data_IF_510488523938
#
_entry.id   IF_510488523938
#
_cell.length_a   1.000
_cell.length_b   1.000
_cell.length_c   1.000
_cell.angle_alpha   90.00
_cell.angle_beta   90.00
_cell.angle_gamma   90.00
#
_symmetry.space_group_name_H-M   'P 1'
#
loop_
_entity.id
_entity.type
_entity.pdbx_description
1 polymer ?
#
# COMPACT_ATOMS: atom_id res chain seq x y z
N UNK A 1 -26.61 66.67 -34.80
CA UNK A 1 -25.48 65.89 -34.00
C UNK A 1 -24.29 65.80 -34.72
N UNK A 2 -23.21 66.71 -34.33
CA UNK A 2 -22.19 66.76 -35.35
C UNK A 2 -21.17 66.07 -35.08
N UNK A 3 -20.22 65.88 -36.39
CA UNK A 3 -19.60 64.94 -36.64
C UNK A 3 -18.63 64.70 -35.25
N UNK A 4 -18.12 66.33 -35.01
CA UNK A 4 -17.25 65.73 -33.67
C UNK A 4 -17.99 64.93 -31.97
N UNK A 5 -19.55 65.22 -32.16
CA UNK A 5 -19.91 64.53 -31.03
C UNK A 5 -20.11 62.87 -30.66
N UNK A 6 -20.47 62.20 -32.18
CA UNK A 6 -20.18 60.98 -32.53
C UNK A 6 -19.04 60.22 -32.39
N UNK A 7 -18.39 61.33 -32.97
CA UNK A 7 -16.68 60.66 -32.46
C UNK A 7 -16.11 60.74 -31.35
N UNK A 8 -16.55 61.53 -30.16
CA UNK A 8 -16.39 61.33 -28.83
C UNK A 8 -17.41 60.11 -28.45
N UNK A 9 -18.58 59.92 -28.75
CA UNK A 9 -18.81 59.23 -28.31
C UNK A 9 -19.14 57.77 -28.45
N UNK A 10 -18.16 57.18 -29.77
CA UNK A 10 -17.60 56.24 -30.43
C UNK A 10 -16.57 55.81 -29.57
N UNK A 11 -15.64 56.73 -29.05
CA UNK A 11 -14.45 56.92 -28.23
C UNK A 11 -14.94 56.33 -26.66
N UNK A 12 -16.20 56.91 -26.65
CA UNK A 12 -16.40 56.40 -24.88
C UNK A 12 -16.69 55.09 -24.55
N UNK A 13 -17.50 54.82 -25.61
CA UNK A 13 -18.32 53.49 -26.03
C UNK A 13 -16.72 52.34 -25.69
N UNK A 14 -15.75 52.75 -26.43
CA UNK A 14 -14.55 51.81 -26.86
C UNK A 14 -14.00 51.86 -25.38
N UNK A 15 -14.20 52.87 -24.52
CA UNK A 15 -13.45 52.87 -23.67
C UNK A 15 -14.20 52.07 -22.28
N UNK A 16 -15.22 51.95 -22.46
CA UNK A 16 -16.74 51.32 -21.39
C UNK A 16 -16.56 49.74 -22.03
N UNK A 17 -16.09 49.18 -23.55
CA UNK A 17 -15.99 48.12 -23.49
C UNK A 17 -14.87 47.10 -23.36
N UNK A 18 -13.31 48.37 -23.42
CA UNK A 18 -12.31 47.81 -22.83
C UNK A 18 -12.07 47.15 -21.26
N UNK A 19 -13.35 48.17 -20.44
CA UNK A 19 -13.05 48.23 -19.14
C UNK A 19 -14.01 46.99 -18.72
N UNK A 20 -15.15 46.68 -19.27
CA UNK A 20 -16.04 45.67 -19.28
C UNK A 20 -14.76 44.75 -19.59
N UNK A 21 -14.24 44.22 -20.35
CA UNK A 21 -13.61 43.11 -20.41
C UNK A 21 -12.62 42.83 -19.69
N UNK A 22 -11.67 43.91 -19.13
CA UNK A 22 -10.85 44.05 -18.08
C UNK A 22 -11.56 43.45 -16.59
N UNK A 23 -12.67 44.07 -16.61
CA UNK A 23 -13.41 43.59 -15.33
C UNK A 23 -14.07 41.74 -15.32
N UNK A 24 -14.46 41.13 -16.41
CA UNK A 24 -14.83 39.96 -17.05
C UNK A 24 -13.62 39.12 -16.85
N UNK A 25 -12.55 39.71 -17.29
CA UNK A 25 -11.24 38.51 -17.04
C UNK A 25 -10.75 38.23 -15.63
N UNK A 26 -10.93 40.08 -14.52
CA UNK A 26 -10.58 40.12 -13.17
C UNK A 26 -11.48 39.10 -12.73
N UNK A 27 -13.46 39.23 -12.76
CA UNK A 27 -13.90 38.23 -12.25
C UNK A 27 -13.80 36.81 -12.79
N UNK A 28 -13.46 36.48 -13.59
CA UNK A 28 -12.96 35.03 -13.84
C UNK A 28 -12.18 34.36 -13.42
N UNK A 29 -10.97 35.04 -13.07
CA UNK A 29 -9.80 34.96 -12.13
C UNK A 29 -10.20 34.66 -10.76
N UNK A 30 -10.79 35.67 -10.37
CA UNK A 30 -11.24 35.74 -8.94
C UNK A 30 -12.01 34.50 -8.33
N UNK A 31 -13.38 34.25 -9.52
CA UNK A 31 -14.43 32.66 -9.25
C UNK A 31 -13.33 31.70 -9.16
N UNK A 32 -12.29 31.25 -10.09
CA UNK A 32 -10.88 30.30 -10.11
C UNK A 32 -10.15 30.23 -8.89
N UNK A 33 -9.67 31.57 -8.33
CA UNK A 33 -9.37 31.63 -7.11
C UNK A 33 -10.20 31.07 -6.12
N UNK A 34 -11.11 31.90 -5.80
CA UNK A 34 -12.41 31.04 -5.00
C UNK A 34 -12.31 29.52 -4.71
N UNK A 35 -12.84 29.08 -5.69
CA UNK A 35 -12.90 27.78 -6.27
C UNK A 35 -11.89 27.00 -5.35
N UNK A 36 -10.69 27.40 -5.91
CA UNK A 36 -9.88 26.96 -4.95
C UNK A 36 -9.37 26.57 -3.70
N UNK A 37 -9.35 28.44 -3.40
CA UNK A 37 -9.78 28.29 -1.78
C UNK A 37 -11.23 27.48 -1.01
N UNK A 38 -12.08 27.06 -1.26
CA UNK A 38 -13.06 26.43 -1.18
C UNK A 38 -12.37 25.33 -1.22
N UNK A 39 -11.73 24.42 -2.04
CA UNK A 39 -11.35 23.11 -1.81
C UNK A 39 -10.18 22.73 -1.10
N UNK A 40 -9.47 24.10 -0.97
CA UNK A 40 -8.62 23.61 -0.16
C UNK A 40 -9.24 23.92 1.63
N UNK A 41 -9.68 24.63 1.74
CA UNK A 41 -10.73 24.57 3.45
C UNK A 41 -11.23 23.29 3.55
N UNK A 42 -12.12 22.77 2.66
CA UNK A 42 -13.03 21.47 2.29
C UNK A 42 -11.66 20.42 2.71
N UNK A 43 -10.59 20.39 1.77
CA UNK A 43 -9.25 19.58 2.30
C UNK A 43 -8.67 19.41 4.27
N UNK A 44 -8.61 20.87 4.27
CA UNK A 44 -8.49 20.59 5.63
C UNK A 44 -9.15 20.58 6.44
N UNK A 45 -10.38 20.89 6.35
CA UNK A 45 -11.36 19.87 7.16
C UNK A 45 -11.38 18.64 7.29
N UNK A 46 -11.15 17.92 6.31
CA UNK A 46 -11.26 16.30 5.86
C UNK A 46 -9.81 16.00 6.86
N UNK A 47 -8.88 16.56 6.72
CA UNK A 47 -7.92 15.79 7.81
C UNK A 47 -7.73 16.41 9.08
N UNK A 48 -8.78 17.33 9.57
CA UNK A 48 -8.64 17.71 10.73
C UNK A 48 -9.65 16.33 11.31
N UNK A 49 -11.03 16.20 10.76
CA UNK A 49 -11.96 15.00 11.27
C UNK A 49 -11.42 13.81 11.20
N UNK A 50 -10.03 13.34 10.19
CA UNK A 50 -9.63 12.01 10.14
C UNK A 50 -8.13 12.19 11.57
N UNK A 51 -7.63 13.36 11.56
CA UNK A 51 -6.75 13.63 12.67
C UNK A 51 -7.99 13.11 14.49
N UNK A 52 -9.07 14.05 14.35
CA UNK A 52 -9.59 13.51 15.83
C UNK A 52 -10.61 12.28 15.56
N UNK A 53 -10.71 11.68 14.62
CA UNK A 53 -11.35 10.50 14.75
C UNK A 53 -10.29 9.22 14.97
N UNK A 54 -8.57 9.24 15.21
CA UNK A 54 -7.92 8.47 15.13
C UNK A 54 -6.97 9.41 16.18
N UNK A 55 -6.41 10.11 16.83
CA UNK A 55 -5.80 11.09 17.58
C UNK A 55 -6.30 9.98 19.23
N UNK A 56 -7.46 9.75 19.82
CA UNK A 56 -7.44 8.68 20.56
C UNK A 56 -6.78 7.53 20.76
N UNK A 57 -6.44 6.76 19.71
CA UNK A 57 -5.68 5.59 19.09
C UNK A 57 -4.46 5.68 19.15
N UNK A 58 -3.68 7.13 18.55
CA UNK A 58 -2.60 7.46 18.35
C UNK A 58 -1.67 7.67 19.66
N UNK A 59 -2.48 8.44 20.42
CA UNK A 59 -2.13 8.76 21.77
C UNK A 59 -1.66 8.22 22.58
N UNK A 60 -2.64 6.78 22.57
CA UNK A 60 -2.67 6.12 24.03
C UNK A 60 -1.75 4.79 23.88
N UNK A 61 -0.97 4.85 25.04
CA UNK A 61 -0.44 4.01 25.35
C UNK A 61 -0.23 2.65 26.29
N UNK A 62 -1.63 2.69 26.32
CA UNK A 62 -2.36 1.86 27.23
C UNK A 62 -3.17 0.86 26.38
N UNK A 63 -3.11 -0.41 25.81
CA UNK A 63 -3.77 -1.34 24.78
C UNK A 63 -4.99 -1.45 25.61
N UNK A 64 -5.27 -0.87 26.30
CA UNK A 64 -6.71 -0.96 27.31
C UNK A 64 -7.56 0.08 27.23
N UNK A 65 -6.70 1.43 27.07
CA UNK A 65 -7.53 2.63 27.62
C UNK A 65 -8.93 2.58 26.15
N UNK A 66 -9.92 3.53 26.65
CA UNK A 66 -11.33 3.72 26.16
C UNK A 66 -12.12 2.71 26.15
N UNK A 67 -11.57 0.93 26.25
CA UNK A 67 -12.69 -0.13 26.22
C UNK A 67 -12.12 -0.43 24.94
N UNK A 68 -11.08 0.06 24.11
CA UNK A 68 -10.39 -0.75 22.65
C UNK A 68 -9.44 -1.61 22.89
N UNK A 69 -9.20 -2.60 22.51
CA UNK A 69 -7.35 -3.47 22.75
C UNK A 69 -6.50 -3.24 21.10
N UNK A 70 -5.29 -3.79 21.49
CA UNK A 70 -4.28 -3.13 20.42
C UNK A 70 -4.10 -4.67 19.86
N UNK A 71 -3.70 -4.70 18.49
CA UNK A 71 -3.04 -6.42 18.11
C UNK A 71 -1.99 -6.71 18.52
N UNK A 72 -1.65 -7.28 19.49
CA UNK A 72 -0.30 -7.68 19.61
C UNK A 72 0.93 -7.77 18.12
N UNK A 73 1.51 -6.99 17.82
CA UNK A 73 1.97 -6.84 16.58
C UNK A 73 3.79 -7.03 16.75
N UNK A 74 4.88 -8.00 16.34
CA UNK A 74 5.91 -8.22 16.43
C UNK A 74 6.43 -7.28 15.64
N UNK A 75 7.66 -6.80 15.57
CA UNK A 75 8.49 -5.82 15.06
C UNK A 75 8.69 -6.62 13.35
N UNK A 76 9.19 -5.40 12.24
CA UNK A 76 9.48 -5.88 11.18
C UNK A 76 10.85 -6.15 11.42
N UNK A 77 12.24 -6.07 12.27
CA UNK A 77 12.97 -7.10 12.68
C UNK A 77 12.62 -8.44 13.37
N UNK A 78 11.97 -8.43 13.80
CA UNK A 78 11.27 -10.41 14.39
C UNK A 78 10.44 -10.77 12.76
N UNK A 79 9.68 -10.17 12.18
CA UNK A 79 9.48 -10.76 11.40
C UNK A 79 10.35 -11.29 10.36
N UNK A 80 11.44 -10.63 10.12
CA UNK A 80 12.85 -10.90 8.99
C UNK A 80 13.38 -12.15 10.07
N UNK A 81 13.66 -11.91 11.50
CA UNK A 81 14.62 -13.18 11.78
C UNK A 81 13.97 -14.02 12.16
N UNK A 82 11.99 -14.25 12.19
CA UNK A 82 11.27 -15.18 11.89
C UNK A 82 11.26 -16.45 10.45
N UNK A 83 11.41 -15.51 9.30
CA UNK A 83 11.88 -15.82 7.94
C UNK A 83 13.00 -16.06 7.88
N UNK A 84 13.99 -15.91 8.33
CA UNK A 84 15.54 -16.36 7.84
C UNK A 84 15.80 -17.39 9.02
N UNK A 85 16.02 -17.21 10.08
CA UNK A 85 16.33 -18.03 11.14
C UNK A 85 15.73 -19.37 11.21
N UNK A 86 14.13 -19.06 11.62
CA UNK A 86 13.34 -20.09 11.72
C UNK A 86 12.28 -21.14 10.27
N UNK A 87 13.06 -20.06 9.14
CA UNK A 87 12.17 -20.56 7.91
C UNK A 87 10.83 -20.64 7.93
N UNK A 88 10.05 -19.55 8.43
CA UNK A 88 8.55 -18.85 8.30
C UNK A 88 8.12 -18.75 7.53
N UNK A 89 6.96 -19.12 7.01
CA UNK A 89 6.84 -18.51 5.74
C UNK A 89 5.52 -17.55 6.65
N UNK A 90 5.39 -16.52 5.17
CA UNK A 90 4.70 -15.16 5.29
C UNK A 90 3.46 -14.84 4.32
N UNK A 91 2.18 -14.80 5.24
CA UNK A 91 1.05 -14.16 4.43
C UNK A 91 0.94 -12.78 5.19
N UNK A 92 0.58 -11.87 4.41
CA UNK A 92 0.46 -10.36 4.64
C UNK A 92 -0.85 -10.02 4.65
N UNK A 93 -1.77 -9.26 5.69
CA UNK A 93 -3.01 -8.13 5.61
C UNK A 93 -2.83 -6.89 5.39
N UNK A 94 -2.96 -6.47 4.12
CA UNK A 94 -3.26 -4.77 4.26
C UNK A 94 -4.66 -4.55 3.92
N UNK A 95 -5.12 -2.93 3.78
CA UNK A 95 -6.19 -3.13 3.79
C UNK A 95 -6.96 -3.29 2.55
N UNK A 96 -6.05 -4.20 1.10
CA UNK A 96 -6.61 -4.99 0.05
C UNK A 96 -7.45 -6.44 0.40
N UNK A 97 -6.12 -6.99 1.82
CA UNK A 97 -7.14 -8.11 2.05
C UNK A 97 -8.09 -7.81 3.03
N UNK A 98 -8.07 -7.25 4.03
CA UNK A 98 -9.76 -6.71 4.92
C UNK A 98 -10.00 -6.15 4.24
N UNK A 99 -10.47 -5.20 2.46
CA UNK A 99 -11.75 -5.15 2.19
C UNK A 99 -12.00 -6.24 1.34
N UNK A 100 -11.20 -7.42 1.06
CA UNK A 100 -11.66 -8.32 0.01
C UNK A 100 -12.27 -9.10 1.13
N UNK A 101 -12.20 -9.48 2.05
CA UNK A 101 -12.93 -9.98 3.22
C UNK A 101 -14.51 -9.66 3.35
N UNK A 102 -14.56 -8.31 3.64
CA UNK A 102 -15.80 -7.27 3.12
C UNK A 102 -16.31 -7.62 2.38
N UNK A 103 -16.00 -8.35 1.42
CA UNK A 103 -16.72 -8.09 -0.02
C UNK A 103 -16.49 -6.70 -0.40
N UNK A 104 -15.51 -6.05 -0.24
CA UNK A 104 -15.29 -4.81 -1.30
C UNK A 104 -13.84 -4.90 -2.25
N UNK A 105 -14.19 -4.17 -3.41
CA UNK A 105 -12.68 -4.08 -4.28
C UNK A 105 -11.79 -2.75 -3.55
N UNK A 106 -10.92 -2.53 -3.50
CA UNK A 106 -9.87 -1.53 -2.97
C UNK A 106 -8.47 -1.19 -4.22
N UNK A 107 -8.40 -2.21 -4.82
CA UNK A 107 -7.31 -2.26 -5.23
C UNK A 107 -7.56 -2.50 -6.86
N UNK A 108 -6.58 -2.10 -7.99
CA UNK A 108 -6.70 -2.52 -8.97
C UNK A 108 -6.04 -4.38 -9.25
N UNK A 109 -5.36 -4.50 -8.86
CA UNK A 109 -4.64 -5.85 -8.56
C UNK A 109 -6.40 -6.77 -8.07
N UNK A 110 -6.93 -6.22 -7.49
CA UNK A 110 -7.89 -7.58 -7.59
C UNK A 110 -9.46 -6.33 -7.71
N UNK A 111 -9.55 -6.34 -8.82
CA UNK A 111 -11.06 -5.25 -9.37
C UNK A 111 -12.30 -5.89 -9.63
N UNK A 112 -12.25 -6.95 -8.66
CA UNK A 112 -13.63 -7.86 -8.60
C UNK A 112 -13.66 -7.66 -7.46
N UNK A 113 -14.97 -8.17 -6.82
CA UNK A 113 -15.34 -9.10 -5.70
C UNK A 113 -15.29 -10.30 -5.65
N UNK A 114 -14.78 -10.96 -5.19
CA UNK A 114 -14.52 -12.44 -5.02
C UNK A 114 -14.85 -12.95 -3.30
N UNK A 115 -15.67 -13.97 -3.37
CA UNK A 115 -16.29 -14.27 -1.91
C UNK A 115 -15.79 -15.91 -1.67
N UNK A 116 -14.88 -15.96 -2.69
CA UNK A 116 -13.87 -17.47 -2.63
C UNK A 116 -12.92 -16.94 -1.59
N UNK A 117 -11.99 -16.19 -2.33
CA UNK A 117 -11.06 -14.90 -1.87
C UNK A 117 -11.53 -14.76 -0.42
N UNK A 118 -12.14 -14.04 -0.23
CA UNK A 118 -12.51 -13.80 1.02
C UNK A 118 -12.54 -14.56 2.22
N UNK A 119 -13.21 -15.38 1.27
CA UNK A 119 -13.33 -16.47 2.71
C UNK A 119 -11.77 -17.16 2.56
N UNK A 120 -11.04 -17.35 1.87
CA UNK A 120 -9.95 -17.98 1.64
C UNK A 120 -8.61 -17.09 2.86
N UNK A 121 -9.42 -15.71 2.64
CA UNK A 121 -8.34 -14.77 3.06
C UNK A 121 -8.58 -15.03 4.77
N UNK A 122 -10.21 -14.72 5.19
CA UNK A 122 -10.81 -14.94 6.47
C UNK A 122 -9.73 -16.57 7.19
N UNK A 123 -9.57 -17.07 6.69
CA UNK A 123 -9.51 -18.83 7.20
C UNK A 123 -7.71 -18.44 7.09
N UNK A 124 -6.80 -18.19 6.69
CA UNK A 124 -5.72 -17.57 6.73
C UNK A 124 -5.32 -16.63 7.67
N UNK A 125 -6.30 -15.91 8.07
CA UNK A 125 -6.62 -14.94 9.38
C UNK A 125 -6.17 -15.52 10.56
N UNK A 126 -7.01 -16.25 10.44
CA UNK A 126 -7.17 -17.40 11.66
C UNK A 126 -6.77 -18.50 11.71
N UNK A 127 -5.74 -18.64 10.95
CA UNK A 127 -4.94 -20.02 10.56
C UNK A 127 -4.12 -20.02 12.15
N UNK A 128 -3.78 -20.91 12.60
CA UNK A 128 -2.93 -21.66 13.70
C UNK A 128 -1.66 -22.53 12.79
N UNK A 129 -1.08 -22.56 11.71
CA UNK A 129 -0.30 -23.24 11.01
C UNK A 129 1.51 -22.51 11.89
N UNK A 130 2.12 -23.60 12.55
CA UNK A 130 3.42 -23.24 12.95
C UNK A 130 4.06 -22.72 12.30
N UNK A 131 4.77 -22.90 11.03
CA UNK A 131 5.66 -22.25 9.94
C UNK A 131 5.04 -21.29 9.30
N UNK A 132 3.69 -20.66 10.14
CA UNK A 132 3.37 -19.18 8.84
C UNK A 132 3.06 -18.54 10.06
N UNK A 133 3.92 -17.31 9.91
CA UNK A 133 3.69 -16.01 10.06
C UNK A 133 2.67 -15.31 9.81
N UNK A 134 1.50 -14.98 10.59
CA UNK A 134 0.64 -13.72 9.99
C UNK A 134 0.97 -12.47 10.16
N UNK A 135 1.39 -11.24 9.18
CA UNK A 135 1.93 -9.78 9.24
C UNK A 135 0.01 -9.35 9.03
N UNK A 136 -0.10 -8.41 9.89
CA UNK A 136 -0.49 -6.89 10.00
C UNK A 136 -0.11 -5.84 10.09
N UNK A 137 -1.09 -4.84 9.32
CA UNK A 137 -0.44 -3.42 9.57
C UNK A 137 -0.19 -2.59 10.93
N UNK A 138 1.12 -1.92 11.12
CA UNK A 138 1.36 -2.39 12.41
C UNK A 138 1.05 -0.46 12.43
N UNK A 139 0.24 -0.14 12.19
CA UNK A 139 -0.90 1.15 11.84
C UNK A 139 -2.28 1.68 13.34
N UNK A 140 -2.39 0.39 14.05
CA UNK A 140 -3.42 0.58 14.90
C UNK A 140 -3.04 1.52 16.09
N UNK A 141 -1.78 2.07 16.67
CA UNK A 141 -1.69 2.60 18.00
C UNK A 141 -0.94 3.96 17.52
N UNK A 142 0.60 4.22 17.90
CA UNK A 142 1.08 5.97 17.69
C UNK A 142 2.02 5.31 15.88
N UNK A 143 1.85 6.99 15.09
CA UNK A 143 2.13 6.67 13.85
C UNK A 143 3.24 7.59 13.65
N UNK A 144 4.21 7.78 15.04
CA UNK A 144 4.98 8.98 14.57
C UNK A 144 6.11 8.40 14.29
N UNK A 145 6.28 7.07 13.75
CA UNK A 145 7.55 6.49 12.90
C UNK A 145 7.37 6.96 11.25
N UNK A 146 6.06 7.38 11.24
CA UNK A 146 5.54 7.61 9.63
C UNK A 146 6.00 8.69 9.16
N UNK A 147 6.23 9.05 7.70
CA UNK A 147 6.25 10.08 7.48
C UNK A 147 4.62 11.03 6.99
N UNK A 148 4.73 12.20 7.45
CA UNK A 148 3.26 13.25 7.52
C UNK A 148 2.25 12.89 6.32
N UNK A 149 2.57 12.42 5.00
CA UNK A 149 2.11 11.44 4.34
C UNK A 149 1.25 10.18 4.32
N UNK A 150 1.86 9.57 5.17
CA UNK A 150 1.74 8.14 5.30
C UNK A 150 1.18 8.41 6.37
N UNK A 151 1.00 9.16 7.56
CA UNK A 151 -0.07 9.44 8.58
C UNK A 151 -1.52 9.70 8.08
N UNK A 152 -1.39 10.87 7.16
CA UNK A 152 -2.75 11.06 6.60
C UNK A 152 -3.41 10.03 5.81
N UNK A 153 -2.47 9.27 4.94
CA UNK A 153 -3.09 7.99 4.92
C UNK A 153 -3.47 6.87 5.23
N UNK A 154 -3.23 6.85 6.36
CA UNK A 154 -3.81 5.66 7.37
C UNK A 154 -4.55 6.10 7.91
N UNK A 155 -4.71 7.61 8.33
CA UNK A 155 -5.59 7.86 9.09
C UNK A 155 -7.24 8.35 8.28
N UNK A 156 -6.93 8.47 6.90
CA UNK A 156 -7.80 8.29 6.13
C UNK A 156 -8.32 7.20 5.59
N UNK A 157 -7.80 5.92 5.79
CA UNK A 157 -8.33 4.55 5.92
C UNK A 157 -8.86 3.98 7.15
N UNK A 158 -7.82 3.95 8.04
CA UNK A 158 -8.43 3.14 9.20
C UNK A 158 -9.49 4.65 9.98
N UNK A 159 -10.40 4.62 9.63
CA UNK A 159 -11.41 5.31 10.45
C UNK A 159 -12.35 4.50 11.38
N UNK A 160 -13.55 5.14 12.30
CA UNK A 160 -13.60 4.18 13.48
C UNK A 160 -14.30 3.14 13.08
N UNK A 161 -14.88 2.94 12.07
CA UNK A 161 -16.23 2.19 11.17
C UNK A 161 -14.58 0.95 11.13
N UNK A 162 -13.90 1.30 10.29
CA UNK A 162 -13.03 0.31 9.26
C UNK A 162 -12.10 -0.07 10.53
N UNK A 163 -11.82 0.24 11.38
CA UNK A 163 -10.89 0.05 12.52
C UNK A 163 -11.70 -1.49 13.59
N UNK A 164 -12.62 -0.60 13.88
CA UNK A 164 -13.52 -1.54 14.42
C UNK A 164 -14.24 -2.88 13.97
N UNK A 165 -14.21 -3.13 12.23
CA UNK A 165 -14.63 -4.30 11.03
C UNK A 165 -13.08 -5.13 11.65
N UNK A 166 -12.04 -4.10 11.16
CA UNK A 166 -10.48 -5.43 11.66
C UNK A 166 -10.40 -5.77 12.82
N UNK A 167 -11.10 -4.88 14.21
CA UNK A 167 -10.70 -5.70 15.62
C UNK A 167 -11.70 -6.79 15.68
N UNK A 168 -12.79 -6.61 14.79
CA UNK A 168 -13.91 -7.97 14.95
C UNK A 168 -13.50 -8.81 14.58
N UNK A 169 -12.40 -9.34 13.55
CA UNK A 169 -11.94 -10.10 12.66
C UNK A 169 -10.21 -10.67 12.93
N UNK A 170 -9.86 -10.05 14.18
CA UNK A 170 -8.65 -10.61 14.73
C UNK A 170 -8.91 -10.60 15.87
N UNK A 171 -7.70 -11.95 16.39
CA UNK A 171 -7.89 -12.61 17.82
C UNK A 171 -7.02 -11.87 18.98
N UNK A 172 -7.89 -11.63 20.02
CA UNK A 172 -6.78 -11.16 20.77
C UNK A 172 -5.49 -11.73 21.58
N UNK A 173 -5.92 -13.11 21.64
CA UNK A 173 -4.79 -14.59 21.83
C UNK A 173 -3.47 -14.63 20.73
N UNK A 174 -3.76 -13.94 19.82
CA UNK A 174 -2.86 -14.35 18.78
C UNK A 174 -2.11 -13.33 18.44
N UNK A 175 -0.39 -13.18 18.14
CA UNK A 175 0.48 -12.47 17.76
C UNK A 175 0.60 -12.76 16.43
N UNK A 176 0.86 -11.03 16.16
CA UNK A 176 0.91 -10.99 14.62
C UNK A 176 2.17 -10.37 14.22
N UNK A 177 2.38 -10.45 13.28
CA UNK A 177 3.66 -9.25 12.69
C UNK A 177 3.46 -8.23 11.97
N UNK A 178 4.50 -7.65 11.49
CA UNK A 178 4.47 -6.02 11.06
C UNK A 178 4.21 -6.37 9.55
N UNK A 179 3.24 -6.56 8.64
CA UNK A 179 2.95 -6.48 7.21
C UNK A 179 4.28 -5.53 6.46
N UNK A 180 4.03 -4.42 6.87
CA UNK A 180 4.82 -3.27 7.00
C UNK A 180 6.65 -3.84 7.01
N UNK A 181 6.84 -4.73 6.71
CA UNK A 181 8.50 -5.14 6.94
C UNK A 181 8.66 -5.34 5.75
N UNK A 182 7.66 -5.82 4.14
CA UNK A 182 8.53 -5.37 2.73
C UNK A 182 8.19 -3.84 2.36
N UNK A 183 7.38 -2.79 3.21
CA UNK A 183 7.83 -1.38 2.64
C UNK A 183 8.85 -0.67 3.73
N UNK A 184 9.53 -0.94 2.95
CA UNK A 184 11.15 -0.79 4.10
C UNK A 184 11.48 0.81 3.93
N UNK A 185 10.50 1.68 3.01
CA UNK A 185 11.20 3.09 2.77
C UNK A 185 10.23 3.90 2.93
N UNK A 186 9.57 4.58 1.67
CA UNK A 186 8.84 5.26 1.43
C UNK A 186 7.86 6.01 3.02
N UNK A 187 7.59 4.94 3.39
CA UNK A 187 6.63 5.39 4.16
C UNK A 187 6.68 5.89 5.90
N UNK A 188 8.51 5.38 6.38
CA UNK A 188 9.03 5.89 7.25
C UNK A 188 9.61 7.29 7.41
N UNK A 189 9.73 7.91 8.54
CA UNK A 189 9.65 9.56 8.72
C UNK A 189 11.57 9.38 8.89
N UNK A 190 12.11 7.97 8.86
CA UNK A 190 13.50 7.87 8.58
C UNK A 190 13.95 7.59 7.33
N UNK A 191 13.65 7.68 6.27
CA UNK A 191 13.53 7.24 5.02
C UNK A 191 14.96 8.09 4.37
N UNK A 192 15.29 9.25 4.80
CA UNK A 192 16.77 10.27 4.20
C UNK A 192 17.57 9.35 5.13
N UNK A 193 17.68 8.60 6.03
CA UNK A 193 19.00 8.37 6.92
C UNK A 193 19.45 6.70 6.05
N UNK A 194 20.15 6.32 6.58
CA UNK A 194 20.90 4.82 6.53
C UNK A 194 19.86 3.72 6.87
N UNK A 195 18.69 3.52 7.77
CA UNK A 195 17.77 2.95 7.65
C UNK A 195 17.00 2.05 6.49
N UNK A 196 16.94 2.40 6.14
CA UNK A 196 16.66 2.23 4.52
C UNK A 196 17.30 0.98 4.10
N UNK A 197 18.45 1.30 3.63
CA UNK A 197 19.36 0.19 3.51
C UNK A 197 20.00 -0.55 4.66
N UNK A 198 19.63 -0.63 5.66
CA UNK A 198 19.63 -1.55 6.96
C UNK A 198 18.73 -2.33 6.85
N UNK A 199 17.40 -1.99 6.59
CA UNK A 199 16.04 -2.84 6.19
C UNK A 199 16.38 -3.78 5.19
N UNK A 200 16.89 -3.01 4.20
CA UNK A 200 17.17 -3.90 2.65
C UNK A 200 18.18 -5.16 2.60
N UNK A 201 18.75 -4.76 3.29
CA UNK A 201 19.97 -5.46 3.71
C UNK A 201 19.69 -6.61 4.68
N UNK A 202 18.67 -6.68 5.57
CA UNK A 202 18.27 -7.82 6.39
C UNK A 202 17.09 -8.60 5.30
N UNK A 203 16.13 -7.59 5.07
CA UNK A 203 15.47 -8.64 3.78
C UNK A 203 16.46 -9.59 3.27
N UNK A 204 17.00 -8.67 2.06
CA UNK A 204 17.93 -9.43 1.23
C UNK A 204 18.54 -10.79 1.91
N UNK A 205 18.57 -11.38 3.21
CA UNK A 205 19.04 -12.55 4.10
C UNK A 205 18.72 -13.21 3.71
N UNK A 206 16.76 -13.08 3.38
CA UNK A 206 16.30 -14.23 3.49
C UNK A 206 16.20 -15.15 1.84
N UNK A 207 16.46 -14.43 0.88
CA UNK A 207 17.08 -15.51 -0.13
C UNK A 207 19.08 -15.53 -0.12
N UNK A 208 19.30 -14.97 0.69
CA UNK A 208 20.74 -15.66 0.52
C UNK A 208 21.34 -16.52 0.16
N UNK A 209 21.99 -16.88 -1.11
CA UNK A 209 22.39 -18.35 -1.05
C UNK A 209 21.41 -19.62 -1.58
N UNK A 210 20.12 -19.12 -1.62
CA UNK A 210 19.07 -19.74 -2.08
C UNK A 210 18.69 -19.68 -3.24
N UNK A 211 17.67 -20.48 -3.73
CA UNK A 211 17.05 -20.95 -5.18
C UNK A 211 15.73 -20.25 -5.22
N UNK A 212 15.52 -19.78 -5.68
CA UNK A 212 14.42 -18.60 -6.04
C UNK A 212 12.84 -19.13 -6.87
N UNK A 213 11.78 -19.08 -6.26
CA UNK A 213 10.79 -19.14 -7.25
C UNK A 213 9.60 -17.80 -6.94
N UNK A 214 10.02 -16.76 -7.87
CA UNK A 214 8.83 -15.91 -8.32
C UNK A 214 7.63 -15.63 -8.53
N UNK A 215 6.23 -15.88 -7.44
CA UNK A 215 5.45 -15.87 -8.51
C UNK A 215 4.62 -14.24 -8.65
N UNK A 216 4.48 -14.01 -10.12
CA UNK A 216 4.35 -12.43 -9.67
C UNK A 216 3.08 -11.91 -11.32
N UNK A 217 2.75 -11.18 -11.29
CA UNK A 217 1.72 -10.60 -12.01
C UNK A 217 2.53 -10.16 -13.24
N UNK A 218 1.65 -10.50 -14.60
CA UNK A 218 2.88 -10.39 -15.91
C UNK A 218 3.54 -9.23 -15.60
N UNK A 219 2.88 -7.50 -15.23
CA UNK A 219 3.68 -6.55 -15.43
C UNK A 219 4.59 -6.38 -14.14
N UNK A 220 4.77 -7.56 -13.00
CA UNK A 220 5.35 -6.81 -11.55
C UNK A 220 6.69 -6.39 -11.71
N UNK A 221 7.25 -7.76 -12.30
CA UNK A 221 9.01 -7.54 -12.64
C UNK A 221 9.94 -7.70 -11.72
N UNK A 222 9.44 -8.42 -10.78
CA UNK A 222 10.55 -8.43 -9.62
C UNK A 222 11.51 -8.53 -9.58
N UNK A 223 12.79 -7.54 -9.18
CA UNK A 223 14.26 -8.08 -9.15
C UNK A 223 14.66 -6.94 -10.53
N UNK A 224 14.07 -7.10 -11.64
CA UNK A 224 14.19 -6.86 -12.72
C UNK A 224 15.09 -5.32 -12.81
N UNK A 225 16.01 -5.30 -13.50
CA UNK A 225 16.97 -3.62 -13.16
C UNK A 225 17.90 -3.44 -11.95
N UNK A 226 17.01 -4.24 -11.52
CA UNK A 226 17.90 -3.98 -9.91
C UNK A 226 18.97 -4.62 -9.36
N UNK A 227 19.68 -4.61 -8.39
CA UNK A 227 20.65 -5.83 -7.56
C UNK A 227 19.61 -6.45 -6.31
N UNK A 228 18.15 -6.46 -5.94
CA UNK A 228 17.34 -7.27 -5.32
C UNK A 228 17.98 -8.14 -4.66
N UNK A 229 17.62 -8.86 -5.79
CA UNK A 229 18.08 -10.81 -5.61
C UNK A 229 19.22 -11.03 -6.15
N UNK A 230 20.37 -10.71 -6.48
CA UNK A 230 21.71 -10.77 -7.20
C UNK A 230 22.09 -11.57 -5.79
N UNK A 231 22.16 -11.93 -4.36
CA UNK A 231 22.38 -12.79 -3.75
C UNK A 231 21.68 -14.03 -3.54
N UNK A 232 20.78 -14.15 -4.11
CA UNK A 232 19.88 -15.75 -4.61
C UNK A 232 20.88 -16.39 -5.40
N UNK A 233 20.67 -17.53 -5.13
CA UNK A 233 21.90 -18.80 -5.71
C UNK A 233 20.89 -19.09 -7.22
N UNK A 234 19.72 -18.97 -7.29
CA UNK A 234 19.30 -19.42 -8.59
C UNK A 234 17.77 -18.30 -8.44
N UNK A 235 16.78 -17.52 -9.42
CA UNK A 235 15.51 -17.29 -9.52
C UNK A 235 14.79 -18.01 -11.09
N UNK A 236 13.94 -18.23 -10.65
CA UNK A 236 12.85 -19.07 -11.53
C UNK A 236 11.59 -17.82 -11.38
N UNK A 237 11.16 -17.68 -12.63
CA UNK A 237 9.40 -17.42 -12.65
C UNK A 237 8.30 -17.92 -13.18
N UNK A 238 7.23 -17.81 -12.12
CA UNK A 238 5.38 -18.56 -12.89
C UNK A 238 5.25 -16.85 -12.68
N UNK A 239 4.48 -16.95 -14.06
CA UNK A 239 3.47 -15.49 -14.40
C UNK A 239 2.39 -15.93 -14.06
N UNK A 240 1.67 -14.91 -13.46
CA UNK A 240 -0.16 -14.57 -13.54
C UNK A 240 -0.22 -13.81 -13.61
N UNK A 241 -1.95 -13.39 -14.08
CA UNK A 241 -2.29 -12.52 -14.41
C UNK A 241 -1.81 -11.00 -13.68
N UNK A 242 -1.47 -10.05 -14.76
CA UNK A 242 -1.76 -8.55 -13.63
C UNK A 242 -2.95 -8.13 -12.61
N UNK A 243 -3.88 -8.87 -12.77
CA UNK A 243 -4.90 -8.44 -12.39
C UNK A 243 -6.12 -9.70 -12.13
N UNK A 244 -6.87 -9.81 -10.60
CA UNK A 244 -7.65 -10.50 -10.22
C UNK A 244 -7.03 -12.19 -10.48
N UNK A 245 -5.92 -12.31 -9.87
CA UNK A 245 -5.18 -13.37 -10.21
C UNK A 245 -5.31 -14.61 -9.30
N UNK A 246 -6.71 -14.17 -8.31
CA UNK A 246 -7.32 -15.91 -7.41
C UNK A 246 -7.70 -16.11 -9.16
N UNK A 247 -8.52 -15.69 -10.09
CA UNK A 247 -8.91 -16.81 -11.07
C UNK A 247 -8.34 -17.34 -11.59
N UNK A 248 -6.97 -17.48 -12.00
CA UNK A 248 -5.45 -18.66 -11.85
C UNK A 248 -5.46 -19.27 -11.05
N UNK A 249 -6.35 -19.00 -9.79
CA UNK A 249 -5.09 -19.90 -8.43
C UNK A 249 -4.64 -21.50 -8.47
N UNK A 250 -5.70 -22.26 -8.85
CA UNK A 250 -5.64 -23.79 -9.03
C UNK A 250 -4.19 -23.80 -9.90
N UNK A 251 -4.18 -23.43 -11.32
CA UNK A 251 -2.79 -23.30 -11.85
C UNK A 251 -1.93 -22.93 -11.05
N UNK A 252 -1.55 -21.73 -10.77
CA UNK A 252 -0.88 -21.47 -9.85
C UNK A 252 -0.29 -21.83 -8.78
N UNK A 253 -1.22 -22.56 -7.93
CA UNK A 253 -1.08 -23.47 -6.94
C UNK A 253 -0.24 -24.66 -7.70
N UNK A 254 -0.60 -25.40 -8.76
CA UNK A 254 -0.31 -26.57 -9.38
C UNK A 254 1.38 -26.32 -9.66
N UNK A 255 1.62 -25.16 -10.54
CA UNK A 255 2.89 -24.86 -10.80
C UNK A 255 4.17 -25.22 -10.41
N UNK A 256 3.40 -24.09 -8.93
CA UNK A 256 4.43 -23.95 -7.55
C UNK A 256 4.44 -25.60 -7.20
N UNK A 257 3.53 -26.36 -6.89
CA UNK A 257 3.67 -27.68 -6.27
C UNK A 257 4.54 -28.97 -6.96
N UNK A 258 4.74 -28.60 -8.53
CA UNK A 258 5.69 -29.03 -8.95
C UNK A 258 7.11 -29.15 -8.88
N UNK A 259 7.61 -27.72 -7.99
CA UNK A 259 8.86 -27.58 -7.74
C UNK A 259 9.18 -28.52 -6.79
N UNK A 260 10.42 -28.36 -6.57
CA UNK A 260 11.31 -29.09 -5.48
C UNK A 260 11.03 -28.63 -4.14
N UNK A 261 10.81 -28.84 -3.04
CA UNK A 261 10.82 -28.10 -1.75
C UNK A 261 11.67 -27.52 -0.93
N UNK A 262 12.68 -27.54 -1.01
CA UNK A 262 13.88 -26.62 -1.05
C UNK A 262 14.03 -25.45 -1.72
N UNK A 263 12.75 -24.89 -2.56
CA UNK A 263 12.62 -23.70 -3.06
C UNK A 263 12.40 -23.00 -2.10
N UNK A 264 12.55 -21.64 -2.09
CA UNK A 264 12.17 -20.19 -1.59
C UNK A 264 10.95 -19.69 -2.36
N UNK A 265 9.99 -19.44 -2.44
CA UNK A 265 8.71 -18.95 -2.96
C UNK A 265 8.80 -17.16 -2.22
N UNK A 266 9.05 -16.55 -3.94
CA UNK A 266 8.80 -14.77 -3.13
C UNK A 266 7.52 -14.68 -4.30
N UNK A 267 6.23 -13.81 -3.66
CA UNK A 267 5.06 -13.78 -3.94
C UNK A 267 4.57 -12.75 -4.17
N UNK A 268 4.25 -12.42 -5.08
CA UNK A 268 3.51 -11.01 -5.92
C UNK A 268 2.97 -10.79 -6.43
N UNK A 269 1.65 -11.11 -6.01
CA UNK A 269 0.40 -11.45 -6.28
C UNK A 269 -0.81 -10.42 -6.11
N UNK A 270 -0.88 -9.58 -4.93
CA UNK A 270 -1.99 -8.98 -4.33
C UNK A 270 -2.56 -10.11 -3.67
N UNK A 271 -3.61 -10.12 -3.09
CA UNK A 271 -4.26 -10.73 -2.16
C UNK A 271 -4.14 -12.25 -2.34
N UNK A 272 -4.08 -12.58 -3.66
CA UNK A 272 -3.92 -13.78 -4.37
C UNK A 272 -2.36 -14.44 -3.39
N UNK A 273 -1.18 -13.46 -3.25
CA UNK A 273 -0.12 -13.98 -2.85
C UNK A 273 -0.37 -14.35 -0.91
N UNK A 274 -1.40 -13.75 -0.14
CA UNK A 274 -1.71 -14.00 1.33
C UNK A 274 -2.35 -15.65 1.04
N UNK A 275 -3.19 -16.06 -0.29
CA UNK A 275 -3.57 -17.53 0.31
C UNK A 275 -2.41 -18.25 0.00
N UNK A 276 -1.55 -17.90 -1.31
CA UNK A 276 -0.79 -18.93 -1.94
C UNK A 276 0.25 -19.23 -0.83
N UNK A 277 0.95 -18.12 -0.13
CA UNK A 277 1.96 -17.84 0.82
C UNK A 277 1.66 -19.44 1.94
N UNK A 278 -0.07 -19.24 2.65
CA UNK A 278 -0.61 -19.98 3.58
C UNK A 278 -0.29 -21.83 2.99
N UNK A 279 -1.05 -21.84 1.76
CA UNK A 279 -1.20 -22.84 1.32
C UNK A 279 0.25 -23.63 0.58
N UNK A 280 1.27 -22.94 0.11
CA UNK A 280 2.71 -23.22 0.10
C UNK A 280 3.60 -23.87 1.38
N UNK A 281 2.73 -23.12 2.40
CA UNK A 281 3.69 -23.62 3.92
C UNK A 281 2.81 -24.61 4.09
N UNK A 282 1.70 -24.66 4.05
CA UNK A 282 1.21 -26.49 4.35
C UNK A 282 1.40 -27.27 3.49
N UNK A 283 2.27 -26.88 2.31
CA UNK A 283 2.49 -28.10 1.48
C UNK A 283 4.30 -28.63 1.51
N UNK A 284 4.34 -27.72 2.56
CA UNK A 284 6.04 -27.65 3.36
C UNK A 284 7.04 -27.06 2.17
N UNK A 285 6.69 -25.54 2.04
CA UNK A 285 7.57 -25.19 1.32
C UNK A 285 7.66 -23.98 2.48
N UNK A 286 8.53 -22.93 2.27
CA UNK A 286 9.23 -21.81 2.65
C UNK A 286 8.11 -20.46 1.50
N UNK A 287 7.00 -19.94 1.95
CA UNK A 287 6.73 -18.84 1.19
C UNK A 287 6.12 -17.37 1.92
N UNK A 288 6.67 -16.68 0.49
CA UNK A 288 6.58 -15.14 1.68
C UNK A 288 5.58 -14.10 0.29
N UNK A 289 4.88 -13.30 1.16
CA UNK A 289 4.17 -12.29 0.47
C UNK A 289 5.30 -11.23 0.50
N UNK A 290 5.71 -10.79 -0.61
CA UNK A 290 6.44 -9.41 -0.37
C UNK A 290 5.62 -8.25 -1.19
N UNK A 291 4.65 -8.34 -1.33
CA UNK A 291 3.91 -7.65 -2.05
C UNK A 291 5.01 -6.32 -2.69
N UNK A 292 5.08 -5.32 -2.66
CA UNK A 292 5.20 -3.98 -3.02
C UNK A 292 6.84 -3.58 -3.08
N UNK A 293 7.51 -4.47 -2.56
CA UNK A 293 9.22 -4.62 -1.97
C UNK A 293 10.13 -4.17 -3.08
N UNK A 294 9.69 -4.85 -4.54
CA UNK A 294 10.22 -4.21 -5.87
C UNK A 294 10.09 -3.11 -5.90
N UNK A 295 8.84 -2.48 -5.61
CA UNK A 295 8.94 -0.92 -5.99
C UNK A 295 9.67 0.20 -4.93
N UNK A 296 9.69 -0.68 -3.48
CA UNK A 296 10.01 0.02 -2.48
C UNK A 296 11.76 0.28 -2.66
N UNK A 297 12.18 -0.95 -3.01
CA UNK A 297 13.53 -0.74 -3.83
C UNK A 297 14.03 0.44 -4.55
N UNK A 298 13.05 0.15 -6.03
CA UNK A 298 13.34 0.98 -6.96
C UNK A 298 13.31 2.51 -6.68
N UNK A 299 12.37 3.12 -5.67
CA UNK A 299 12.39 4.25 -4.79
C UNK A 299 13.49 4.59 -4.47
N UNK A 300 13.66 3.64 -3.73
CA UNK A 300 15.03 3.26 -2.79
C UNK A 300 16.48 3.66 -3.42
N UNK A 301 16.64 3.28 -4.36
CA UNK A 301 17.96 3.35 -4.90
C UNK A 301 18.13 4.64 -6.39
N UNK A 302 16.43 5.15 -6.44
CA UNK A 302 16.40 6.49 -7.34
C UNK A 302 16.20 7.49 -6.21
N UNK A 303 16.03 7.30 -4.88
CA UNK A 303 16.77 8.55 -4.07
C UNK A 303 15.26 8.57 -3.82
N UNK A 304 13.95 8.74 -4.39
CA UNK A 304 12.42 8.49 -4.53
C UNK A 304 12.01 8.90 -3.10
N UNK A 305 12.02 10.19 -2.30
CA UNK A 305 11.06 9.72 -0.94
C UNK A 305 9.34 9.97 -1.18
N UNK A 306 9.01 9.62 -1.99
CA UNK A 306 7.62 9.35 -2.19
C UNK A 306 7.28 8.33 -3.20
N UNK A 307 6.19 7.69 -3.56
CA UNK A 307 5.57 6.42 -4.85
C UNK A 307 5.64 7.61 -5.77
N UNK A 308 6.48 7.20 -6.96
CA UNK A 308 6.47 7.44 -7.79
C UNK A 308 6.08 6.40 -8.96
N UNK A 309 6.05 6.58 -10.76
CA UNK A 309 5.54 5.68 -11.26
C UNK A 309 7.52 5.47 -11.66
N UNK A 310 7.08 3.65 -12.16
CA UNK A 310 8.64 3.26 -12.30
C UNK A 310 7.97 2.27 -13.71
N UNK A 311 8.87 2.94 -14.55
CA UNK A 311 8.84 2.42 -16.05
C UNK A 311 8.69 1.33 -16.41
N UNK A 312 7.54 0.63 -16.99
CA UNK A 312 7.56 -0.84 -17.25
C UNK A 312 7.41 -1.83 -16.49
N UNK A 313 6.83 -1.19 -15.17
CA UNK A 313 6.65 -2.00 -13.74
C UNK A 313 5.07 -1.79 -13.44
N UNK A 314 4.07 -2.37 -13.17
CA UNK A 314 2.37 -2.12 -12.88
C UNK A 314 2.93 -1.49 -11.12
N UNK A 315 2.26 -0.44 -11.02
CA UNK A 315 2.03 0.08 -9.86
C UNK A 315 0.83 0.99 -9.58
N UNK A 316 -0.13 0.22 -8.90
CA UNK A 316 -1.70 0.76 -8.57
C UNK A 316 -1.66 1.59 -7.26
N UNK A 317 -0.63 1.44 -6.89
CA UNK A 317 -0.67 3.08 -5.65
C UNK A 317 -0.16 4.04 -5.92
N UNK A 318 0.05 4.68 -7.22
CA UNK A 318 -0.27 5.91 -7.76
C UNK A 318 -2.16 6.54 -8.04
N UNK A 319 -2.18 7.60 -7.58
CA UNK A 319 -3.40 8.52 -7.53
C UNK A 319 -3.94 8.41 -9.30
N UNK A 320 -4.72 8.17 -9.61
CA UNK A 320 -5.29 8.08 -11.28
C UNK A 320 -4.75 9.65 -11.09
N UNK A 321 -4.13 9.54 -12.52
CA UNK A 321 -3.55 10.84 -13.09
C UNK A 321 -4.92 11.57 -14.10
N UNK A 322 -5.70 12.29 -13.29
CA UNK A 322 -6.66 12.84 -14.23
C UNK A 322 -6.35 13.78 -15.39
#
# INVERSE_FOLDING_TARGET
MQEQDFLQLVQIIERQQTKIDELEQTAQVLIKSNKQLIDWVDGIEKEINDYKNNAPFELLTDQTANGYWYPRIKSANEAVKAMVDEHKSMARFGDGEFSAIAGRVRHKFQSEVDEKLGARLLEVLHSHEENLIIGIASNYGSLDRYTEQSKREIRRYLQPKVRKEHLQLLSKDKVYYDAYVTRPYVMYADNETEAPKTRFDALKKIWDGRDCVIVEGVMTRVGEGTDLLNNAMSVETILGPAENAFNEYDRLLSDCLEKPKNKLFLLALGPTATVLAYDLCKAGYQAIDIGHLDLEYEWFLRGEGIRVEVPGKYNNELPDTE
#
